data_IF_894322137783
#
_entry.id   IF_894322137783
#
_cell.length_a   1.000
_cell.length_b   1.000
_cell.length_c   1.000
_cell.angle_alpha   90.00
_cell.angle_beta   90.00
_cell.angle_gamma   90.00
#
_symmetry.space_group_name_H-M   'P 1'
#
loop_
_entity.id
_entity.type
_entity.pdbx_description
1 polymer ?
#
# COMPACT_ATOMS: atom_id res chain seq x y z
N UNK A 1 -8.55 -19.34 -27.26
CA UNK A 1 -7.82 -19.14 -26.31
C UNK A 1 -7.94 -17.89 -25.56
N UNK A 2 -8.48 -18.07 -24.59
CA UNK A 2 -8.55 -16.63 -23.80
C UNK A 2 -7.31 -16.53 -22.32
N UNK A 3 -6.65 -15.74 -22.62
CA UNK A 3 -5.26 -15.99 -21.75
C UNK A 3 -5.63 -15.42 -20.46
N UNK A 4 -5.66 -15.92 -19.65
CA UNK A 4 -5.81 -15.93 -17.81
C UNK A 4 -5.12 -14.58 -17.80
N UNK A 5 -5.28 -13.37 -17.48
CA UNK A 5 -5.00 -12.11 -16.44
C UNK A 5 -5.66 -12.09 -15.21
N UNK A 6 -4.79 -13.15 -14.47
CA UNK A 6 -5.43 -13.22 -13.21
C UNK A 6 -4.58 -13.55 -12.30
N UNK A 7 -3.17 -12.73 -12.63
CA UNK A 7 -2.45 -12.68 -11.01
C UNK A 7 -2.06 -11.11 -10.96
N UNK A 8 -3.08 -10.12 -9.64
CA UNK A 8 -3.04 -9.15 -9.33
C UNK A 8 -1.37 -8.72 -8.90
N UNK A 9 -0.66 -7.88 -9.57
CA UNK A 9 0.81 -7.12 -9.63
C UNK A 9 1.32 -7.89 -7.92
N UNK A 10 -0.26 -7.30 -7.16
CA UNK A 10 -0.02 -7.18 -5.44
C UNK A 10 -0.86 -8.59 -5.15
N UNK A 11 -0.12 -9.48 -4.33
CA UNK A 11 -0.20 -11.03 -4.02
C UNK A 11 -0.90 -10.88 -2.72
N UNK A 12 -2.06 -11.97 -2.27
CA UNK A 12 -1.81 -12.20 -1.18
C UNK A 12 -1.02 -12.25 -0.44
N UNK A 13 -0.16 -12.92 -0.50
CA UNK A 13 1.26 -13.10 0.24
C UNK A 13 1.98 -11.76 0.40
N UNK A 14 2.12 -10.38 -0.41
CA UNK A 14 2.05 -8.98 -0.39
C UNK A 14 1.26 -8.29 0.42
N UNK A 15 0.13 -8.83 0.48
CA UNK A 15 -1.08 -8.40 1.11
C UNK A 15 -0.97 -8.34 2.52
N UNK A 16 -0.89 -9.95 2.84
CA UNK A 16 -0.31 -10.21 4.56
C UNK A 16 0.66 -9.78 4.82
N UNK A 17 2.08 -9.61 4.45
CA UNK A 17 3.07 -8.84 4.69
C UNK A 17 2.58 -7.45 4.69
N UNK A 18 2.05 -6.69 4.03
CA UNK A 18 1.88 -5.16 4.63
C UNK A 18 0.80 -5.13 5.53
N UNK A 19 -0.31 -6.34 5.99
CA UNK A 19 -1.08 -5.98 7.25
C UNK A 19 -0.89 -6.08 8.16
N UNK A 20 0.94 -7.08 8.07
CA UNK A 20 1.25 -7.41 9.45
C UNK A 20 1.61 -5.75 10.70
N UNK A 21 2.36 -5.46 9.29
CA UNK A 21 3.13 -3.82 9.57
C UNK A 21 1.67 -2.51 9.35
N UNK A 22 0.72 -2.96 9.13
CA UNK A 22 -0.94 -2.20 9.30
C UNK A 22 -1.32 -1.20 8.16
N UNK A 23 -0.98 -1.91 6.74
CA UNK A 23 -1.15 -0.92 5.71
C UNK A 23 -1.31 -2.37 4.30
N UNK A 24 -2.06 -1.42 3.59
CA UNK A 24 -2.09 -2.23 2.29
C UNK A 24 -2.55 -1.25 1.08
N UNK A 25 -2.09 -2.14 -0.45
CA UNK A 25 -3.04 -1.55 -1.14
C UNK A 25 -4.23 -2.18 -1.90
N UNK A 26 -5.11 -1.07 -1.39
CA UNK A 26 -6.70 -0.66 -1.47
C UNK A 26 -7.16 -0.93 -2.93
N UNK A 27 -8.19 -1.38 -3.65
CA UNK A 27 -8.99 -0.97 -5.03
C UNK A 27 -10.00 -0.08 -4.52
N UNK A 28 -10.01 1.30 -4.90
CA UNK A 28 -10.66 2.49 -4.64
C UNK A 28 -11.72 2.86 -5.88
N UNK A 29 -12.12 1.81 -6.43
CA UNK A 29 -12.84 2.18 -8.00
C UNK A 29 -13.55 3.30 -7.74
N UNK A 30 -13.41 4.32 -8.69
CA UNK A 30 -14.40 5.86 -8.60
C UNK A 30 -13.90 6.55 -7.84
N UNK A 31 -12.74 6.28 -7.08
CA UNK A 31 -12.07 7.32 -6.16
C UNK A 31 -11.60 8.38 -7.06
N UNK A 32 -11.37 9.75 -6.52
CA UNK A 32 -10.91 11.02 -7.00
C UNK A 32 -9.50 11.18 -7.26
N UNK A 33 -8.78 10.46 -6.39
CA UNK A 33 -7.18 10.02 -6.06
C UNK A 33 -7.14 8.52 -6.65
N UNK A 34 -7.81 7.97 -7.84
CA UNK A 34 -7.84 6.96 -8.60
C UNK A 34 -7.87 5.44 -7.66
N UNK A 35 -8.10 4.38 -8.69
CA UNK A 35 -8.27 3.11 -8.28
C UNK A 35 -7.82 2.46 -7.25
N UNK A 36 -6.61 2.80 -6.90
CA UNK A 36 -5.07 1.99 -6.05
C UNK A 36 -4.86 3.06 -4.88
N UNK A 37 -5.14 2.58 -4.00
CA UNK A 37 -4.14 4.14 -2.83
C UNK A 37 -3.39 2.69 -1.83
N UNK A 38 -2.73 3.51 -1.35
CA UNK A 38 -1.97 3.10 -0.38
C UNK A 38 -2.35 3.70 1.06
N UNK A 39 -2.71 2.87 2.36
CA UNK A 39 -3.37 3.41 3.03
C UNK A 39 -3.34 2.22 4.32
N UNK A 40 -3.51 3.18 5.56
CA UNK A 40 -3.52 2.64 6.88
C UNK A 40 -5.07 1.87 6.88
N UNK A 41 -5.57 0.79 7.56
CA UNK A 41 -6.65 0.48 7.79
C UNK A 41 -7.58 1.46 8.25
N UNK A 42 -8.94 1.53 8.24
CA UNK A 42 -9.73 2.68 8.67
C UNK A 42 -10.51 1.48 10.11
N UNK A 43 -10.70 0.38 10.31
CA UNK A 43 -11.01 -0.34 11.48
C UNK A 43 -9.90 -1.05 11.60
N UNK A 44 -8.56 -0.56 12.24
CA UNK A 44 -7.71 -2.01 12.04
C UNK A 44 -7.84 -3.29 13.09
N UNK A 45 -8.86 -2.71 14.35
CA UNK A 45 -9.26 -3.91 15.30
C UNK A 45 -9.93 -4.97 14.15
N UNK A 46 -10.67 -5.13 13.68
CA UNK A 46 -11.15 -5.50 12.45
C UNK A 46 -10.45 -6.95 11.62
N UNK A 47 -9.32 -6.20 11.81
CA UNK A 47 -8.33 -6.71 10.77
C UNK A 47 -6.90 -7.76 11.76
N UNK A 48 -6.93 -9.18 11.36
CA UNK A 48 -6.49 -10.28 12.39
C UNK A 48 -5.10 -9.99 12.26
N UNK A 49 -4.39 -9.22 11.13
CA UNK A 49 -2.97 -9.52 11.32
C UNK A 49 -2.49 -8.23 11.81
N UNK A 50 -3.18 -6.93 11.41
CA UNK A 50 -2.59 -6.04 12.22
C UNK A 50 -2.24 -5.82 13.32
N UNK A 51 -1.20 -4.89 13.35
CA UNK A 51 -0.56 -4.60 14.72
C UNK A 51 -1.71 -3.63 16.00
N UNK A 52 -1.48 -4.87 17.05
CA UNK A 52 -2.11 -3.66 18.26
C UNK A 52 -0.80 -3.66 19.29
N UNK A 53 -0.29 -1.90 19.32
CA UNK A 53 -1.38 -1.03 19.22
C UNK A 53 -1.07 -1.11 18.08
N UNK A 54 -1.79 0.13 17.34
CA UNK A 54 -1.93 0.34 16.13
C UNK A 54 -0.76 1.54 15.99
N UNK A 55 0.16 1.85 14.88
CA UNK A 55 0.84 2.17 14.44
C UNK A 55 0.55 3.54 13.81
N UNK A 56 -0.11 3.74 12.94
CA UNK A 56 -0.48 4.82 12.11
C UNK A 56 -1.65 5.55 12.24
N UNK A 57 -1.53 6.86 12.87
CA UNK A 57 -2.89 7.22 12.91
C UNK A 57 -3.14 8.07 11.56
N UNK A 58 -2.75 8.33 10.45
CA UNK A 58 -3.07 8.98 9.18
C UNK A 58 -2.64 8.03 7.58
N UNK A 59 -3.21 8.41 6.62
CA UNK A 59 -2.60 7.81 5.73
C UNK A 59 -0.57 7.78 5.27
N UNK A 60 -0.71 9.32 5.57
CA UNK A 60 1.01 10.01 5.25
C UNK A 60 1.35 9.26 6.23
N UNK A 61 1.17 8.53 7.55
CA UNK A 61 2.40 8.29 8.52
C UNK A 61 2.85 6.63 7.61
N UNK A 62 1.85 6.27 7.33
CA UNK A 62 2.19 4.52 6.32
C UNK A 62 2.79 5.32 5.09
N UNK A 63 2.49 6.49 4.16
CA UNK A 63 3.46 6.96 3.27
C UNK A 63 5.03 6.81 3.86
N UNK A 64 5.25 7.52 4.75
CA UNK A 64 6.39 7.75 5.26
C UNK A 64 6.96 6.32 5.64
N UNK A 65 6.44 5.79 6.05
CA UNK A 65 6.85 3.93 6.46
C UNK A 65 7.54 3.59 5.23
N UNK A 66 6.42 3.27 4.54
CA UNK A 66 6.79 2.71 3.09
C UNK A 66 8.20 3.24 2.59
N UNK A 67 8.28 4.75 2.27
CA UNK A 67 9.47 5.40 1.18
C UNK A 67 10.64 4.78 2.30
N UNK A 68 10.40 5.29 3.79
CA UNK A 68 11.62 5.04 4.83
C UNK A 68 11.68 3.71 4.37
N UNK A 69 11.35 2.62 4.53
CA UNK A 69 11.50 1.39 4.23
C UNK A 69 12.17 1.03 3.55
N UNK A 70 11.09 1.69 2.08
CA UNK A 70 11.98 0.99 0.39
C UNK A 70 13.53 1.84 0.16
N UNK A 71 13.51 3.17 0.58
CA UNK A 71 14.93 3.53 0.99
C UNK A 71 15.81 2.36 1.82
N UNK A 72 15.38 2.05 2.79
CA UNK A 72 15.84 0.98 3.91
C UNK A 72 16.72 -0.15 3.13
N UNK A 73 16.52 -0.40 1.59
CA UNK A 73 16.00 -1.68 1.10
C UNK A 73 14.67 -2.89 1.28
N UNK A 74 13.96 -2.35 1.45
CA UNK A 74 12.58 -3.23 1.81
C UNK A 74 12.23 -3.90 0.27
N UNK A 75 12.16 -4.82 -0.30
CA UNK A 75 11.33 -5.27 -1.06
C UNK A 75 10.01 -5.12 -1.55
N UNK A 76 9.11 -5.38 -0.83
CA UNK A 76 8.01 -5.61 -0.45
C UNK A 76 7.17 -4.07 -0.57
N UNK A 77 7.77 -2.93 -0.05
CA UNK A 77 7.83 -1.69 0.17
C UNK A 77 8.13 -0.89 -1.36
N UNK A 78 9.33 -1.85 -1.96
CA UNK A 78 9.37 -1.43 -3.36
C UNK A 78 8.92 -1.54 -4.40
N UNK A 79 8.35 -2.71 -3.92
CA UNK A 79 6.98 -3.47 -4.63
C UNK A 79 6.07 -2.45 -5.18
N UNK A 80 5.44 -1.57 -3.68
CA UNK A 80 4.20 -1.32 -3.59
C UNK A 80 4.47 -0.05 -4.62
N UNK A 81 5.31 0.62 -3.87
CA UNK A 81 5.71 1.86 -4.60
C UNK A 81 5.86 1.60 -6.10
N UNK A 82 6.43 0.33 -6.94
CA UNK A 82 6.54 0.07 -8.61
C UNK A 82 4.84 -0.12 -9.35
N UNK A 83 4.08 -0.75 -8.23
CA UNK A 83 2.35 -0.98 -8.83
C UNK A 83 2.27 0.11 -8.98
N UNK A 84 2.57 1.11 -7.85
CA UNK A 84 1.56 2.59 -7.70
C UNK A 84 2.19 3.32 -8.97
N UNK A 85 3.33 3.43 -9.00
CA UNK A 85 4.13 4.09 -10.53
C UNK A 85 3.16 3.91 -11.79
N UNK A 86 2.64 2.63 -11.83
CA UNK A 86 2.50 1.82 -12.91
C UNK A 86 0.63 2.26 -13.03
N UNK A 87 -0.05 1.67 -11.84
CA UNK A 87 -1.28 1.63 -11.96
C UNK A 87 -1.66 2.95 -10.91
N UNK A 88 -1.32 3.99 -10.70
CA UNK A 88 -1.70 5.51 -10.46
C UNK A 88 -0.69 6.26 -9.74
N UNK A 89 -0.30 6.88 -11.23
CA UNK A 89 0.92 7.91 -10.88
C UNK A 89 0.70 8.66 -9.86
N UNK A 90 -0.14 9.01 -9.73
CA UNK A 90 -0.73 10.79 -9.02
C UNK A 90 -0.41 9.98 -7.63
N UNK A 91 -1.16 8.86 -7.28
CA UNK A 91 -0.82 8.67 -5.54
C UNK A 91 0.46 8.43 -5.44
N UNK A 92 1.17 7.79 -6.15
CA UNK A 92 2.95 7.59 -6.24
C UNK A 92 3.71 8.92 -6.14
N UNK A 93 3.10 9.79 -6.89
CA UNK A 93 3.49 10.89 -6.50
C UNK A 93 3.28 12.34 -5.59
N UNK A 94 1.80 11.81 -5.05
CA UNK A 94 1.83 12.77 -3.42
C UNK A 94 2.88 12.03 -2.59
N UNK A 95 2.82 10.67 -2.47
CA UNK A 95 3.83 10.09 -1.89
C UNK A 95 5.25 10.47 -2.18
N UNK A 96 5.45 10.80 -3.13
CA UNK A 96 6.95 11.42 -3.36
C UNK A 96 6.66 12.73 -2.43
N UNK A 97 6.17 13.20 -2.54
CA UNK A 97 6.18 14.95 -2.08
C UNK A 97 5.84 14.96 -0.60
N UNK A 98 5.36 14.14 0.32
CA UNK A 98 5.97 14.20 1.78
C UNK A 98 7.22 14.27 1.99
N UNK A 99 7.25 15.36 2.66
CA UNK A 99 8.57 14.97 3.91
C UNK A 99 8.65 14.02 5.11
N UNK A 100 9.89 13.28 4.63
CA UNK A 100 10.37 12.41 5.78
C UNK A 100 11.24 12.34 6.76
#
# INVERSE_FOLDING_TARGET
MKTTVQNSVWSADDSAAASREGWDLFACSGSAHGDLQLQRFDCPAEVESAPNPYPFATDTDVWRHVRTRAAGGSALHRKALAILRTMNPEEAQRIARIDV
#
